data_IF_183125880353
#
_entry.id   IF_183125880353
#
_cell.length_a   1.000
_cell.length_b   1.000
_cell.length_c   1.000
_cell.angle_alpha   90.00
_cell.angle_beta   90.00
_cell.angle_gamma   90.00
#
_symmetry.space_group_name_H-M   'P 1'
#
loop_
_entity.id
_entity.type
_entity.pdbx_description
1 polymer ?
#
# COMPACT_ATOMS: atom_id res chain seq x y z
N UNK A 1 -10.71 -7.18 17.09
CA UNK A 1 -11.22 -7.49 16.49
C UNK A 1 -10.03 -7.43 15.26
N UNK A 2 -9.90 -8.04 14.34
CA UNK A 2 -9.19 -8.43 12.79
C UNK A 2 -10.25 -7.31 11.80
N UNK A 3 -9.15 -6.56 10.89
CA UNK A 3 -9.90 -5.74 9.79
C UNK A 3 -9.22 -6.68 8.26
N UNK A 4 -9.44 -7.01 7.46
CA UNK A 4 -9.19 -7.26 6.36
C UNK A 4 -9.54 -6.50 5.19
N UNK A 5 -8.19 -5.83 4.07
CA UNK A 5 -8.68 -4.90 3.27
C UNK A 5 -8.09 -5.52 1.99
N UNK A 6 -8.54 -5.44 0.92
CA UNK A 6 -8.49 -5.62 -0.29
C UNK A 6 -8.38 -4.65 -1.09
N UNK A 7 -7.47 -4.10 -1.84
CA UNK A 7 -7.55 -3.25 -3.15
C UNK A 7 -6.81 -3.50 -4.40
N UNK A 8 -6.99 -3.90 -5.71
CA UNK A 8 -6.83 -4.10 -6.43
C UNK A 8 -6.73 -2.85 -7.38
N UNK A 9 -5.91 -2.62 -8.11
CA UNK A 9 -5.61 -1.02 -8.98
C UNK A 9 -5.39 -2.28 -10.14
N UNK A 10 -5.93 -2.27 -11.23
CA UNK A 10 -5.70 -2.46 -12.71
C UNK A 10 -5.67 -1.77 -13.60
N UNK A 11 -4.30 -1.37 -14.14
CA UNK A 11 -4.51 -0.60 -15.65
C UNK A 11 -3.80 -0.99 -16.63
N UNK A 12 -4.08 -1.06 -17.63
CA UNK A 12 -4.05 -1.97 -19.15
C UNK A 12 -2.99 -1.47 -20.55
N UNK A 13 -2.67 -2.52 -20.32
CA UNK A 13 -1.52 -2.84 -21.92
C UNK A 13 -0.44 -1.94 -22.16
N UNK A 14 0.22 -2.27 -22.96
CA UNK A 14 0.80 -3.72 -23.78
C UNK A 14 2.25 -4.33 -23.14
N UNK A 15 2.36 -4.16 -21.35
CA UNK A 15 2.67 -4.60 -20.46
C UNK A 15 1.78 -5.39 -19.40
N UNK A 16 1.75 -6.65 -18.81
CA UNK A 16 0.64 -7.00 -17.96
C UNK A 16 1.29 -6.51 -16.57
N UNK A 17 0.60 -4.94 -16.18
CA UNK A 17 0.99 -4.67 -15.06
C UNK A 17 0.12 -5.38 -14.13
N UNK A 18 0.37 -6.39 -13.55
CA UNK A 18 -0.63 -6.33 -12.03
C UNK A 18 -0.25 -6.17 -10.82
N UNK A 19 -0.88 -4.76 -10.04
CA UNK A 19 -0.74 -4.85 -8.64
C UNK A 19 -1.74 -5.11 -8.22
N UNK A 20 -1.49 -5.70 -6.59
CA UNK A 20 -2.20 -6.03 -5.77
C UNK A 20 -2.31 -5.60 -4.60
N UNK A 21 -2.72 -4.60 -3.87
CA UNK A 21 -2.32 -4.68 -2.25
C UNK A 21 -4.01 -4.96 -1.41
N UNK A 22 -2.79 -5.69 -0.38
CA UNK A 22 -3.83 -6.15 0.77
C UNK A 22 -3.44 -5.30 1.82
N UNK A 23 -4.16 -5.00 2.95
CA UNK A 23 -3.99 -4.58 4.29
C UNK A 23 -4.49 -4.99 4.99
N UNK A 24 -4.16 -5.07 6.33
CA UNK A 24 -4.84 -6.36 7.62
C UNK A 24 -4.70 -4.82 8.41
N UNK A 25 -5.73 -5.10 9.15
CA UNK A 25 -5.99 -3.79 10.53
C UNK A 25 -6.15 -4.46 11.70
N UNK A 26 -5.88 -3.69 12.78
CA UNK A 26 -6.81 -4.14 13.92
C UNK A 26 -7.35 -2.71 14.56
N UNK A 27 -8.89 -3.25 14.35
CA UNK A 27 -9.42 -2.24 14.66
C UNK A 27 -9.29 -1.89 16.52
N UNK A 28 -9.11 -0.96 16.69
CA UNK A 28 -9.32 -0.09 18.35
C UNK A 28 -10.27 0.60 18.18
N UNK A 29 -11.33 0.67 19.41
CA UNK A 29 -12.02 1.77 20.18
C UNK A 29 -11.49 3.33 19.89
N UNK A 30 -10.12 3.35 20.59
CA UNK A 30 -9.52 4.45 20.86
C UNK A 30 -8.96 4.99 19.50
N UNK A 31 -9.05 6.45 19.02
CA UNK A 31 -8.49 7.71 17.93
C UNK A 31 -7.30 6.51 17.10
N UNK A 32 -6.20 5.68 17.76
CA UNK A 32 -5.28 5.22 16.89
C UNK A 32 -5.91 3.59 16.47
N UNK A 33 -5.21 3.30 15.31
CA UNK A 33 -5.15 1.54 14.83
C UNK A 33 -3.74 1.43 14.20
N UNK A 34 -3.01 0.13 14.25
CA UNK A 34 -2.45 -0.31 13.55
C UNK A 34 -2.82 -1.16 12.34
N UNK A 35 -2.18 -1.15 10.79
CA UNK A 35 -2.33 -1.67 9.82
C UNK A 35 -1.20 -2.15 9.12
N UNK A 36 -0.93 -3.10 9.13
CA UNK A 36 -0.01 -3.89 8.59
C UNK A 36 -0.56 -3.64 7.00
N UNK A 37 0.05 -3.72 5.90
CA UNK A 37 -0.24 -2.51 4.47
C UNK A 37 1.08 -3.72 3.75
N UNK A 38 0.53 -4.61 2.56
CA UNK A 38 1.60 -5.53 1.93
C UNK A 38 1.10 -4.77 0.11
N UNK A 39 1.94 -4.44 -0.64
CA UNK A 39 1.39 -4.05 -1.97
C UNK A 39 2.47 -5.28 -3.03
N UNK A 40 2.39 -5.93 -3.66
CA UNK A 40 2.78 -6.65 -4.62
C UNK A 40 2.33 -6.17 -5.97
N UNK A 41 3.64 -5.86 -6.94
CA UNK A 41 3.14 -5.40 -8.02
C UNK A 41 3.75 -6.34 -8.79
N UNK A 42 3.63 -6.72 -10.30
CA UNK A 42 4.72 -7.70 -10.86
C UNK A 42 4.41 -7.15 -12.49
N UNK A 43 4.97 -6.69 -12.81
CA UNK A 43 5.23 -6.62 -14.33
C UNK A 43 6.12 -7.45 -15.34
N UNK A 44 5.65 -7.70 -16.21
CA UNK A 44 6.38 -8.66 -17.41
C UNK A 44 6.00 -8.13 -18.53
N UNK A 45 7.32 -8.19 -19.53
CA UNK A 45 7.04 -8.16 -20.86
C UNK A 45 8.59 -8.19 -21.44
N UNK A 46 8.53 -8.43 -23.05
CA UNK A 46 9.67 -7.94 -23.54
C UNK A 46 11.12 -8.97 -23.44
N UNK A 47 10.53 -10.52 -22.99
CA UNK A 47 11.70 -11.11 -22.25
C UNK A 47 12.10 -10.87 -20.85
N UNK A 48 11.56 -9.80 -19.92
CA UNK A 48 11.91 -9.68 -18.76
C UNK A 48 10.96 -9.20 -17.70
N UNK A 49 11.04 -8.88 -16.49
CA UNK A 49 10.08 -8.68 -15.27
C UNK A 49 10.77 -7.97 -13.96
N UNK A 50 9.67 -7.07 -14.07
CA UNK A 50 9.93 -6.28 -12.78
C UNK A 50 9.26 -6.54 -11.71
N UNK A 51 9.32 -7.14 -10.32
CA UNK A 51 8.48 -7.44 -9.54
C UNK A 51 9.24 -6.72 -7.95
N UNK A 52 7.79 -6.00 -7.20
CA UNK A 52 8.02 -5.08 -6.19
C UNK A 52 7.19 -5.51 -4.95
N UNK A 53 7.46 -5.48 -4.06
CA UNK A 53 7.14 -5.78 -2.80
C UNK A 53 7.15 -4.94 -1.58
N UNK A 54 6.17 -4.46 -1.02
CA UNK A 54 6.16 -3.22 -0.26
C UNK A 54 5.09 -3.76 0.97
N UNK A 55 6.13 -4.41 2.41
CA UNK A 55 5.34 -4.54 3.22
C UNK A 55 5.70 -3.30 4.00
N UNK A 56 4.86 -3.26 4.69
CA UNK A 56 4.36 -1.55 5.27
C UNK A 56 3.65 -1.69 6.92
N UNK A 57 3.82 -0.82 7.83
CA UNK A 57 3.18 -0.98 9.13
C UNK A 57 2.84 0.24 9.34
N UNK A 58 1.64 0.53 9.22
CA UNK A 58 0.96 2.03 9.20
C UNK A 58 -0.32 2.26 10.96
N UNK A 59 0.12 3.25 11.42
CA UNK A 59 -0.65 3.71 12.22
C UNK A 59 -1.59 5.18 12.02
N UNK A 60 -3.03 4.94 11.88
CA UNK A 60 -4.16 5.30 11.46
C UNK A 60 -4.53 6.16 13.27
N UNK A 61 -4.71 7.77 12.76
CA UNK A 61 -5.40 8.28 13.33
C UNK A 61 -6.77 8.84 13.03
N UNK A 62 -8.07 8.49 13.67
CA UNK A 62 -9.68 8.84 13.51
C UNK A 62 -9.67 10.20 14.46
N UNK A 63 -10.11 10.88 13.25
CA UNK A 63 -10.50 12.39 13.63
C UNK A 63 -11.82 12.28 14.68
N UNK A 64 -12.14 13.14 15.55
CA UNK A 64 -12.99 12.97 16.30
C UNK A 64 -14.61 12.15 16.35
N UNK A 65 -14.84 12.56 15.16
CA UNK A 65 -16.37 12.19 14.86
C UNK A 65 -16.44 10.76 14.10
N UNK A 66 -15.05 10.29 13.74
CA UNK A 66 -14.64 9.09 13.20
C UNK A 66 -14.81 7.91 13.55
N UNK A 67 -14.97 6.90 13.24
CA UNK A 67 -15.06 5.56 13.42
C UNK A 67 -13.79 4.56 12.68
N UNK A 68 -14.02 3.87 13.14
CA UNK A 68 -13.14 2.10 12.37
C UNK A 68 -14.01 2.03 10.87
N UNK A 69 -15.02 2.05 10.86
CA UNK A 69 -15.82 2.05 9.56
C UNK A 69 -16.16 3.25 8.75
N UNK A 70 -16.40 4.63 9.66
CA UNK A 70 -16.88 5.76 8.92
C UNK A 70 -16.11 6.84 9.23
N UNK A 71 -15.73 7.97 8.28
CA UNK A 71 -14.97 8.85 8.55
C UNK A 71 -13.61 9.19 7.91
N UNK A 72 -13.22 10.00 8.26
CA UNK A 72 -12.15 10.89 7.81
C UNK A 72 -11.07 10.51 8.59
N UNK A 73 -9.93 9.81 8.28
CA UNK A 73 -8.42 9.79 9.64
C UNK A 73 -7.16 10.54 8.74
N UNK A 74 -6.17 10.42 9.24
CA UNK A 74 -4.62 10.48 9.07
C UNK A 74 -4.10 9.08 9.29
N UNK A 75 -3.03 8.78 8.45
CA UNK A 75 -2.35 7.66 8.52
C UNK A 75 -1.14 8.29 7.93
N UNK A 76 0.03 7.45 9.07
CA UNK A 76 1.84 7.61 8.92
C UNK A 76 2.37 5.92 9.43
N UNK A 77 3.29 5.77 8.15
CA UNK A 77 3.53 4.43 8.61
C UNK A 77 5.23 4.44 7.98
N UNK A 78 5.96 2.88 7.97
CA UNK A 78 7.49 3.23 8.15
C UNK A 78 7.15 1.63 7.44
N UNK A 79 7.98 1.19 5.94
CA UNK A 79 8.10 0.03 5.42
C UNK A 79 9.31 -0.12 4.74
N UNK A 80 9.29 -1.22 4.21
CA UNK A 80 10.67 -1.28 3.38
C UNK A 80 10.02 -2.02 1.69
N UNK A 81 10.61 -1.36 1.06
CA UNK A 81 10.41 -1.26 -0.68
C UNK A 81 11.32 -2.41 -1.15
N UNK A 82 10.93 -3.91 -1.42
CA UNK A 82 11.48 -4.79 -2.47
C UNK A 82 11.68 -4.99 -3.71
N UNK A 83 12.46 -4.63 -4.24
CA UNK A 83 12.37 -5.07 -5.77
C UNK A 83 13.28 -5.91 -6.22
N UNK A 84 12.48 -7.10 -7.17
CA UNK A 84 13.26 -7.56 -8.38
C UNK A 84 13.21 -7.34 -9.58
N UNK A 85 14.23 -7.03 -10.46
CA UNK A 85 14.52 -7.03 -12.13
C UNK A 85 15.27 -8.12 -12.30
N UNK A 86 14.75 -8.75 -13.96
CA UNK A 86 15.52 -9.77 -14.49
C UNK A 86 14.62 -9.26 -15.89
N UNK A 87 16.26 -9.40 -16.76
CA UNK A 87 16.36 -9.39 -18.38
C UNK A 87 16.80 -10.48 -18.44
N UNK A 88 16.13 -10.72 -20.00
CA UNK A 88 16.78 -11.84 -20.42
C UNK A 88 17.98 -11.92 -21.12
N UNK A 89 18.96 -12.97 -20.90
CA UNK A 89 20.30 -13.42 -20.34
C UNK A 89 20.73 -12.39 -19.95
N UNK A 90 20.56 -11.89 -19.22
CA UNK A 90 20.98 -11.35 -17.06
C UNK A 90 20.29 -12.02 -15.87
N UNK A 91 21.13 -12.31 -15.25
CA UNK A 91 20.86 -13.14 -13.75
C UNK A 91 19.97 -11.74 -12.71
N UNK A 92 18.82 -12.17 -12.25
CA UNK A 92 18.17 -11.06 -11.71
C UNK A 92 18.93 -10.37 -10.22
N UNK A 93 18.45 -9.27 -10.53
CA UNK A 93 19.15 -8.52 -9.39
C UNK A 93 17.76 -8.13 -8.45
N UNK A 94 18.18 -8.00 -7.22
CA UNK A 94 17.54 -7.28 -5.99
C UNK A 94 17.75 -6.07 -5.13
N UNK A 95 16.88 -5.71 -4.91
CA UNK A 95 16.89 -4.70 -3.88
C UNK A 95 16.38 -4.24 -3.07
N UNK A 96 16.30 -3.82 -1.70
CA UNK A 96 15.44 -3.42 -0.47
C UNK A 96 15.73 -1.66 -0.48
N UNK A 97 14.84 -1.24 0.10
CA UNK A 97 14.88 0.58 0.67
C UNK A 97 13.95 0.21 1.74
N UNK A 98 14.35 1.35 2.10
CA UNK A 98 13.38 1.80 3.53
C UNK A 98 12.51 2.92 2.93
N UNK A 99 11.66 2.67 3.46
CA UNK A 99 10.65 3.77 3.25
C UNK A 99 9.47 4.52 4.38
N UNK A 100 9.11 5.68 4.48
CA UNK A 100 8.47 6.13 5.00
C UNK A 100 7.14 6.48 4.24
N UNK A 101 5.83 6.17 4.81
CA UNK A 101 4.74 7.08 4.00
C UNK A 101 3.63 7.46 4.77
N UNK A 102 2.70 8.25 4.32
CA UNK A 102 1.78 9.02 5.37
C UNK A 102 0.09 9.26 3.90
N UNK A 103 -0.24 9.98 4.77
CA UNK A 103 -1.85 10.13 3.89
C UNK A 103 -2.64 10.52 4.98
N UNK A 104 -4.13 11.30 4.19
CA UNK A 104 -5.27 11.80 4.36
C UNK A 104 -5.99 10.56 3.79
N UNK A 105 -7.46 9.92 4.57
CA UNK A 105 -7.87 9.03 4.05
C UNK A 105 -9.60 9.07 4.39
N UNK A 106 -10.75 9.01 3.98
CA UNK A 106 -12.40 8.76 4.69
C UNK A 106 -12.06 7.22 3.84
N UNK A 107 -13.24 6.55 5.32
CA UNK A 107 -14.16 5.60 4.97
C UNK A 107 -15.55 6.12 4.73
N UNK A 108 -16.17 5.20 3.91
CA UNK A 108 -17.50 5.42 3.31
C UNK A 108 -17.97 3.98 3.53
N UNK A 109 -18.94 4.29 4.37
CA UNK A 109 -19.83 2.91 5.03
C UNK A 109 -20.60 2.39 3.74
N UNK A 110 -20.48 1.05 3.33
CA UNK A 110 -21.52 0.57 2.45
C UNK A 110 -23.08 0.16 3.12
N UNK A 111 -23.99 0.06 2.30
CA UNK A 111 -25.34 0.36 3.13
C UNK A 111 -25.75 -1.04 3.00
N UNK A 112 -25.70 -2.00 4.44
CA UNK A 112 -26.27 -3.21 4.38
C UNK A 112 -25.18 -4.23 4.32
N UNK A 113 -23.81 -3.70 4.25
CA UNK A 113 -22.83 -4.76 4.43
C UNK A 113 -21.71 -4.34 5.83
N UNK A 114 -20.83 -5.11 6.12
CA UNK A 114 -19.65 -5.20 6.99
C UNK A 114 -18.36 -4.51 6.08
N UNK A 115 -18.22 -3.45 5.29
CA UNK A 115 -17.78 -3.10 4.18
C UNK A 115 -17.78 -1.48 4.16
N UNK A 116 -16.37 -0.72 3.83
CA UNK A 116 -16.30 0.54 3.52
C UNK A 116 -15.66 0.92 2.62
N UNK A 117 -15.77 1.51 1.84
CA UNK A 117 -14.81 2.03 0.39
C UNK A 117 -14.15 3.34 1.32
N UNK A 118 -12.83 2.93 0.88
CA UNK A 118 -11.79 4.11 1.13
C UNK A 118 -10.96 5.28 0.20
N UNK A 119 -10.83 6.09 0.53
CA UNK A 119 -10.22 6.75 -0.64
C UNK A 119 -9.34 7.87 0.16
N UNK A 120 -7.71 7.34 -0.25
CA UNK A 120 -6.74 7.91 0.31
C UNK A 120 -5.86 8.87 -0.67
N UNK A 121 -5.26 10.23 -0.21
CA UNK A 121 -4.87 10.87 -0.88
C UNK A 121 -3.21 9.93 0.20
N UNK A 122 -1.79 9.93 -0.77
CA UNK A 122 -0.80 9.42 0.16
C UNK A 122 0.34 10.32 -0.67
N UNK A 123 1.48 10.16 0.20
CA UNK A 123 3.03 10.04 0.41
C UNK A 123 3.58 9.12 0.80
N UNK A 124 4.95 9.05 -0.51
CA UNK A 124 5.69 7.69 -0.03
C UNK A 124 7.03 8.14 -0.33
N UNK A 125 8.13 8.00 0.78
CA UNK A 125 9.35 8.48 0.31
C UNK A 125 10.65 7.10 0.93
N UNK A 126 11.34 6.66 -0.41
CA UNK A 126 12.43 5.39 -0.15
C UNK A 126 13.68 6.15 -0.20
N UNK A 127 14.16 5.95 1.18
CA UNK A 127 15.41 6.27 1.20
C UNK A 127 16.41 5.57 0.27
N UNK A 128 17.35 6.26 -0.12
CA UNK A 128 18.63 5.93 -1.07
C UNK A 128 19.52 4.36 -0.58
N UNK A 129 19.59 4.07 -1.15
CA UNK A 129 20.40 2.56 -0.73
C UNK A 129 22.02 2.20 -1.71
N UNK A 130 22.87 2.72 -0.96
CA UNK A 130 24.03 3.13 -1.59
C UNK A 130 24.90 1.95 -2.68
N UNK A 131 24.50 1.02 -1.36
CA UNK A 131 25.24 -0.60 -1.82
C UNK A 131 25.07 -0.56 -3.08
N UNK A 132 23.97 -0.34 -3.68
CA UNK A 132 23.13 -1.12 -4.81
C UNK A 132 23.16 0.09 -6.00
N UNK A 133 23.40 1.56 -5.95
CA UNK A 133 23.19 2.84 -6.77
C UNK A 133 22.15 3.18 -6.75
N UNK A 134 20.96 2.89 -5.68
CA UNK A 134 19.59 2.99 -5.89
C UNK A 134 19.18 4.77 -5.18
N UNK A 135 18.79 5.47 -5.95
CA UNK A 135 18.76 6.69 -5.56
C UNK A 135 17.22 6.57 -4.51
N UNK A 136 17.07 8.13 -3.84
CA UNK A 136 15.73 7.85 -2.93
C UNK A 136 14.80 8.50 -4.34
N UNK A 137 14.02 8.35 -3.78
CA UNK A 137 12.01 8.23 -4.59
C UNK A 137 11.31 8.88 -4.27
N UNK A 138 9.79 9.15 -4.42
CA UNK A 138 9.13 9.91 -3.84
C UNK A 138 7.75 9.50 -4.70
N UNK A 139 6.54 9.42 -4.19
CA UNK A 139 5.48 8.81 -4.81
C UNK A 139 4.13 9.55 -4.24
N UNK A 140 3.21 10.13 -4.75
CA UNK A 140 2.44 11.17 -4.33
C UNK A 140 0.91 10.40 -5.40
N UNK A 141 -0.14 10.91 -4.82
CA UNK A 141 -1.43 10.35 -5.58
C UNK A 141 -2.29 9.88 -4.83
N UNK A 142 -3.42 9.42 -5.43
CA UNK A 142 -4.37 8.90 -4.76
C UNK A 142 -4.85 6.99 -4.55
N UNK A 143 -5.62 6.70 -4.14
CA UNK A 143 -5.82 5.68 -3.95
C UNK A 143 -7.54 5.04 -4.10
N UNK A 144 -8.15 3.96 -4.06
CA UNK A 144 -9.38 3.93 -3.75
C UNK A 144 -8.81 2.25 -3.21
N UNK A 145 -9.84 2.14 -2.21
CA UNK A 145 -9.81 0.31 -1.82
C UNK A 145 -11.53 -0.05 -1.06
N UNK A 146 -11.06 -1.36 -0.33
CA UNK A 146 -12.36 -1.77 0.48
C UNK A 146 -11.65 -2.14 1.79
N UNK A 147 -12.52 -1.96 2.90
CA UNK A 147 -12.21 -2.61 4.37
C UNK A 147 -13.03 -3.21 4.56
N UNK A 148 -12.97 -4.53 5.16
CA UNK A 148 -14.11 -5.59 5.54
C UNK A 148 -13.63 -6.01 7.11
N UNK A 149 -14.90 -6.16 7.72
CA UNK A 149 -15.12 -6.32 8.94
C UNK A 149 -15.66 -7.74 9.36
N UNK A 150 -15.26 -8.50 9.81
CA UNK A 150 -16.02 -9.73 10.69
C UNK A 150 -16.40 -9.58 11.83
#
# INVERSE_FOLDING_TARGET
MGCAIAAAALVALPQVVHAQRARWGFVSSGPLSFEPRFTLSYLTGGGGHALAFDPDVNVLYKFSSSTAKKGAYATGGLGVAISSLGATGFPSTSSTQLSLNGGIGTRIPMQGAASAWRVEGFFKYNFSQTSKGIPSSYGIGARIGMSFWR
#
